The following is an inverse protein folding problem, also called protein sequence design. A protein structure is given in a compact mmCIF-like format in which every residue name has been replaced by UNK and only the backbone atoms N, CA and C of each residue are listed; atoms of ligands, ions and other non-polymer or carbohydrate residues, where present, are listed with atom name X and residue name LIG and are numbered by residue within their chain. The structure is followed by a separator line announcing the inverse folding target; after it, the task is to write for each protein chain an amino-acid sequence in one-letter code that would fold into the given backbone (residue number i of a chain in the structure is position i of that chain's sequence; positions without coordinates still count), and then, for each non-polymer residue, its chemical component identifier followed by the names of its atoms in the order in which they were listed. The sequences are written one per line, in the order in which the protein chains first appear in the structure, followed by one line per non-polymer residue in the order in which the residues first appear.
data_IF_086888367634
#
_entry.id   IF_086888367634
#
_cell.length_a   1.000
_cell.length_b   1.000
_cell.length_c   1.000
_cell.angle_alpha   90.00
_cell.angle_beta   90.00
_cell.angle_gamma   90.00
#
_symmetry.space_group_name_H-M   'P 1'
#
loop_
_entity.id
_entity.type
_entity.pdbx_description
1 polymer ?
#
# COMPACT_ATOMS: atom_id res chain seq x y z
N UNK A 1 41.17 34.72 54.45
CA UNK A 1 40.03 34.98 53.70
C UNK A 1 40.08 34.05 52.41
N UNK A 2 38.98 33.79 51.66
CA UNK A 2 38.56 32.42 51.03
C UNK A 2 38.87 32.56 49.45
N UNK A 3 39.80 32.47 48.64
CA UNK A 3 39.70 32.03 47.15
C UNK A 3 39.02 31.20 47.19
N UNK A 4 37.77 31.64 45.99
CA UNK A 4 36.77 30.35 45.75
C UNK A 4 36.94 31.43 44.24
N UNK A 5 37.75 30.91 43.05
CA UNK A 5 37.49 31.15 41.47
C UNK A 5 37.78 30.34 40.90
N UNK A 6 36.79 28.97 40.84
CA UNK A 6 36.69 28.27 40.12
C UNK A 6 34.93 28.58 39.09
N UNK A 7 34.84 29.29 38.69
CA UNK A 7 34.17 29.14 37.86
C UNK A 7 34.52 28.45 36.40
N UNK A 8 34.06 26.96 36.38
CA UNK A 8 34.39 26.12 35.36
C UNK A 8 33.41 26.90 33.84
N UNK A 9 34.49 27.50 33.00
CA UNK A 9 33.90 27.92 31.75
C UNK A 9 33.37 26.46 31.30
N UNK A 10 31.63 26.90 30.96
CA UNK A 10 30.98 25.93 29.92
C UNK A 10 31.47 26.24 28.41
N UNK A 11 31.55 25.28 27.99
CA UNK A 11 32.46 24.81 26.64
C UNK A 11 31.50 25.51 25.97
N UNK A 12 31.99 26.40 25.23
CA UNK A 12 31.35 27.29 24.18
C UNK A 12 30.96 26.08 23.17
N UNK A 13 29.59 25.45 22.92
CA UNK A 13 29.34 24.94 22.02
C UNK A 13 29.44 25.41 20.48
N UNK A 14 29.96 24.82 19.84
CA UNK A 14 30.45 25.18 18.34
C UNK A 14 28.94 25.22 17.08
N UNK A 15 28.32 26.17 17.62
CA UNK A 15 27.23 26.44 17.12
C UNK A 15 27.31 26.87 15.54
N UNK A 16 27.35 26.16 14.43
CA UNK A 16 27.10 26.11 13.21
C UNK A 16 25.61 27.12 12.43
N UNK A 17 26.03 28.51 12.01
CA UNK A 17 24.74 28.78 11.49
C UNK A 17 24.77 28.34 9.94
N UNK A 18 23.71 27.32 9.28
CA UNK A 18 23.75 27.46 8.20
C UNK A 18 22.69 28.07 7.29
N UNK A 19 23.48 29.04 6.43
CA UNK A 19 22.40 30.18 6.06
C UNK A 19 21.07 29.17 4.80
N UNK A 20 20.07 28.90 5.20
CA UNK A 20 19.08 28.47 4.62
C UNK A 20 17.92 28.98 3.34
N UNK A 21 17.94 29.25 2.01
CA UNK A 21 17.59 30.11 1.61
C UNK A 21 16.23 29.04 0.61
N UNK A 22 15.02 28.82 1.43
CA UNK A 22 14.04 28.41 0.17
C UNK A 22 14.09 29.18 -0.98
N UNK A 23 14.17 28.32 -2.02
CA UNK A 23 13.78 28.52 -3.36
C UNK A 23 12.05 28.13 -3.55
N UNK A 24 11.99 28.71 -4.81
CA UNK A 24 10.50 28.43 -5.20
C UNK A 24 10.44 26.84 -5.34
N UNK A 25 9.09 26.44 -5.34
CA UNK A 25 9.37 24.77 -4.69
C UNK A 25 8.73 24.42 -6.17
N UNK A 26 9.52 23.89 -6.43
CA UNK A 26 9.54 22.98 -8.03
C UNK A 26 8.77 21.67 -7.61
N UNK A 27 7.64 21.44 -8.48
CA UNK A 27 7.02 20.20 -8.59
C UNK A 27 7.73 19.21 -9.02
N UNK A 28 7.88 18.13 -8.36
CA UNK A 28 9.02 16.77 -8.70
C UNK A 28 7.77 15.94 -9.82
N UNK A 29 7.95 15.34 -10.63
CA UNK A 29 7.62 14.67 -11.60
C UNK A 29 8.46 12.88 -11.44
N UNK A 30 7.56 12.00 -11.12
CA UNK A 30 8.20 10.68 -10.78
C UNK A 30 7.54 10.23 -12.79
N UNK A 31 8.22 9.43 -13.51
CA UNK A 31 7.36 9.11 -14.46
C UNK A 31 7.83 7.36 -14.22
N UNK A 32 6.68 6.37 -14.70
CA UNK A 32 6.96 5.14 -14.86
C UNK A 32 6.74 4.81 -16.05
N UNK A 33 7.49 4.17 -16.60
CA UNK A 33 7.76 3.41 -17.96
C UNK A 33 7.48 1.91 -18.22
N UNK A 34 6.01 1.98 -18.51
CA UNK A 34 5.94 0.06 -19.24
C UNK A 34 5.33 -0.12 -20.65
N UNK A 35 5.13 -1.48 -20.92
CA UNK A 35 5.34 -2.28 -22.10
C UNK A 35 3.87 -0.84 -22.59
N UNK A 36 3.72 0.06 -23.77
CA UNK A 36 2.99 1.00 -24.37
C UNK A 36 2.30 1.30 -23.47
N UNK A 37 2.80 1.85 -22.23
CA UNK A 37 2.20 3.07 -21.79
C UNK A 37 3.22 3.67 -20.49
N UNK A 38 3.10 4.94 -20.24
CA UNK A 38 3.87 5.18 -19.53
C UNK A 38 2.81 6.22 -18.38
N UNK A 39 3.46 6.66 -17.45
CA UNK A 39 2.81 7.22 -16.01
C UNK A 39 3.48 8.26 -15.34
N UNK A 40 2.57 9.66 -14.87
CA UNK A 40 3.43 10.59 -14.18
C UNK A 40 2.81 10.89 -13.15
N UNK A 41 3.90 10.70 -12.01
CA UNK A 41 3.42 10.61 -10.54
C UNK A 41 3.41 12.49 -10.29
N UNK A 42 2.72 13.32 -10.14
CA UNK A 42 3.16 14.54 -9.80
C UNK A 42 3.09 14.67 -8.03
N UNK A 43 4.08 14.15 -7.56
CA UNK A 43 3.91 14.94 -5.85
C UNK A 43 3.71 15.37 -4.96
N UNK A 44 3.01 16.51 -5.78
CA UNK A 44 2.17 17.86 -4.94
C UNK A 44 0.61 17.84 -5.31
N UNK A 45 0.28 16.89 -6.39
CA UNK A 45 -0.89 17.00 -6.76
C UNK A 45 -2.39 16.78 -5.57
N UNK A 46 -3.45 17.80 -5.85
CA UNK A 46 -4.44 17.65 -4.81
C UNK A 46 -4.43 16.33 -4.96
N UNK A 47 -5.04 15.59 -5.57
CA UNK A 47 -5.87 14.48 -5.44
C UNK A 47 -4.72 13.47 -5.37
N UNK A 48 -4.55 13.09 -4.04
CA UNK A 48 -3.22 12.29 -3.79
C UNK A 48 -3.78 10.72 -3.33
N UNK A 49 -4.82 10.19 -3.55
CA UNK A 49 -5.75 9.49 -3.66
C UNK A 49 -5.87 8.58 -5.14
N UNK A 50 -5.87 9.52 -6.09
CA UNK A 50 -5.82 8.98 -7.61
C UNK A 50 -3.99 8.63 -7.60
N UNK A 51 -3.25 9.55 -6.86
CA UNK A 51 -1.95 9.13 -7.44
C UNK A 51 -1.44 8.20 -6.66
N UNK A 52 -1.85 7.89 -5.51
CA UNK A 52 -1.84 6.57 -4.87
C UNK A 52 -1.88 5.40 -5.86
N UNK A 53 -3.52 5.05 -6.20
CA UNK A 53 -3.81 4.29 -7.05
C UNK A 53 -3.29 4.30 -8.93
N UNK A 54 -3.18 5.24 -9.01
CA UNK A 54 -2.01 5.13 -10.32
C UNK A 54 -1.07 4.63 -10.34
N UNK A 55 0.17 5.02 -9.20
CA UNK A 55 1.49 4.16 -8.74
C UNK A 55 0.88 2.39 -8.49
N UNK A 56 0.42 2.54 -7.99
CA UNK A 56 0.26 0.81 -7.62
C UNK A 56 -0.33 0.32 -8.74
N UNK A 57 -1.10 0.81 -9.85
CA UNK A 57 -1.53 0.26 -10.99
C UNK A 57 0.09 0.17 -11.78
N UNK A 58 0.76 1.18 -11.89
CA UNK A 58 1.73 1.30 -12.64
C UNK A 58 3.29 0.20 -12.32
N UNK A 59 3.15 0.09 -10.72
CA UNK A 59 3.92 -1.02 -10.54
C UNK A 59 3.62 -2.40 -10.59
N UNK A 60 2.21 -2.62 -10.85
CA UNK A 60 1.65 -4.09 -11.10
C UNK A 60 1.93 -4.59 -12.73
N UNK A 61 2.07 -3.42 -13.52
CA UNK A 61 1.66 -3.64 -14.56
C UNK A 61 2.96 -3.95 -15.63
N UNK A 62 3.76 -4.19 -14.78
CA UNK A 62 5.14 -4.95 -15.27
C UNK A 62 4.73 -6.68 -14.82
N UNK A 63 4.25 -6.72 -14.07
CA UNK A 63 3.74 -8.16 -13.43
C UNK A 63 2.71 -8.90 -13.81
N UNK A 64 1.73 -8.04 -14.36
CA UNK A 64 0.37 -8.75 -15.00
C UNK A 64 -0.14 -7.81 -16.50
N UNK A 65 1.01 -7.61 -17.30
CA UNK A 65 0.71 -7.56 -18.55
C UNK A 65 -0.89 -7.90 -19.14
N UNK A 66 -1.65 -6.71 -19.42
CA UNK A 66 -3.12 -7.34 -20.05
C UNK A 66 -3.90 -8.33 -19.20
N UNK A 67 -3.53 -8.37 -17.73
CA UNK A 67 -4.19 -9.26 -16.74
C UNK A 67 -4.62 -8.01 -15.51
N UNK A 68 -4.09 -6.92 -15.84
CA UNK A 68 -4.72 -5.81 -14.69
C UNK A 68 -5.60 -5.02 -14.94
N UNK A 69 -6.30 -4.92 -13.68
CA UNK A 69 -7.22 -3.52 -14.17
C UNK A 69 -7.82 -2.82 -13.27
N UNK A 70 -8.11 -1.74 -13.81
CA UNK A 70 -8.52 -0.59 -12.72
C UNK A 70 -9.80 -0.49 -12.82
N UNK A 71 -10.15 -0.11 -11.23
CA UNK A 71 -11.27 0.14 -10.99
C UNK A 71 -12.16 -0.77 -11.73
N UNK A 72 -12.32 -1.79 -11.50
CA UNK A 72 -13.91 -2.98 -12.13
C UNK A 72 -14.81 -2.43 -11.55
N UNK A 73 -16.03 -2.84 -12.36
CA UNK A 73 -17.27 -2.99 -11.84
C UNK A 73 -17.85 -4.19 -11.29
N UNK A 74 -18.57 -4.87 -10.39
CA UNK A 74 -19.30 -5.39 -9.95
C UNK A 74 -21.16 -5.27 -10.14
N UNK A 75 -21.71 -6.42 -10.85
CA UNK A 75 -23.53 -6.23 -11.26
C UNK A 75 -23.50 -7.06 -9.71
N UNK A 76 -24.95 -6.21 -9.31
CA UNK A 76 -25.49 -7.57 -7.97
C UNK A 76 -27.02 -7.02 -8.41
N UNK A 77 -27.46 -7.70 -8.74
CA UNK A 77 -28.80 -7.49 -10.02
C UNK A 77 -28.88 -6.52 -10.34
N UNK A 78 -29.68 -5.08 -10.27
CA UNK A 78 -29.66 -3.98 -10.97
C UNK A 78 -28.75 -2.98 -10.78
N UNK A 79 -27.83 -3.11 -9.71
CA UNK A 79 -26.50 -1.77 -8.61
C UNK A 79 -25.69 -2.52 -9.27
N UNK A 80 -25.07 -1.54 -10.62
CA UNK A 80 -23.68 -1.87 -10.68
C UNK A 80 -22.71 -0.85 -9.29
N UNK A 81 -21.66 -1.27 -9.27
CA UNK A 81 -20.66 -0.41 -8.55
C UNK A 81 -19.37 -1.30 -8.13
N UNK A 82 -18.34 -0.47 -8.21
CA UNK A 82 -16.87 -0.07 -8.27
C UNK A 82 -15.89 -1.90 -7.47
N UNK A 83 -15.89 -2.76 -7.96
CA UNK A 83 -15.19 -3.63 -7.16
C UNK A 83 -14.26 -3.72 -6.20
N UNK A 84 -13.28 -2.77 -6.42
CA UNK A 84 -11.73 -2.24 -5.91
C UNK A 84 -11.25 -1.77 -6.61
N UNK A 85 -10.72 -0.70 -6.28
CA UNK A 85 -9.39 -0.01 -7.03
C UNK A 85 -8.78 -0.44 -8.21
N UNK A 86 -7.85 -1.89 -7.62
CA UNK A 86 -7.40 -2.73 -8.70
C UNK A 86 -7.65 -4.20 -8.58
N UNK A 87 -7.65 -4.65 -9.92
CA UNK A 87 -7.62 -6.26 -9.94
C UNK A 87 -6.34 -6.99 -10.78
N UNK A 88 -6.17 -7.67 -10.16
CA UNK A 88 -4.82 -8.71 -11.05
C UNK A 88 -5.64 -9.71 -10.97
N UNK A 89 -5.19 -10.35 -12.37
CA UNK A 89 -5.51 -12.00 -12.74
C UNK A 89 -4.16 -12.82 -12.72
N UNK A 90 -4.71 -13.66 -12.56
CA UNK A 90 -3.55 -14.56 -12.64
C UNK A 90 -3.67 -16.26 -12.33
N UNK A 91 -3.09 -17.14 -13.20
CA UNK A 91 -3.38 -18.45 -12.80
C UNK A 91 -2.60 -18.76 -11.88
N UNK A 92 -1.76 -18.15 -10.78
CA UNK A 92 -1.42 -18.42 -10.01
C UNK A 92 -2.35 -17.80 -8.81
N UNK A 93 -3.01 -17.65 -8.95
CA UNK A 93 -4.05 -16.28 -8.05
C UNK A 93 -3.84 -15.15 -8.01
N UNK A 94 -5.54 -14.84 -7.81
CA UNK A 94 -5.53 -13.06 -8.01
C UNK A 94 -5.63 -12.25 -7.26
N UNK A 95 -5.65 -10.91 -7.38
CA UNK A 95 -4.85 -10.18 -6.23
C UNK A 95 -6.33 -8.73 -6.63
N UNK A 96 -6.56 -8.86 -5.36
CA UNK A 96 -7.65 -7.49 -5.18
C UNK A 96 -6.73 -5.87 -4.34
N UNK A 97 -6.63 -5.37 -4.62
CA UNK A 97 -6.42 -3.95 -4.11
C UNK A 97 -6.84 -3.06 -4.03
N UNK A 98 -7.63 -2.66 -2.60
CA UNK A 98 -7.72 -1.19 -2.30
C UNK A 98 -6.83 -0.36 -1.80
N UNK A 99 -6.67 0.68 -2.63
CA UNK A 99 -5.72 1.95 -1.99
C UNK A 99 -6.41 2.86 -0.82
N UNK A 100 -5.86 3.18 -0.04
CA UNK A 100 -6.34 4.04 0.90
C UNK A 100 -5.33 5.43 1.37
N UNK A 101 -5.12 6.49 1.11
CA UNK A 101 -4.20 7.49 1.00
C UNK A 101 -4.62 8.30 2.13
N UNK A 102 -4.07 9.03 2.58
CA UNK A 102 -4.65 10.12 3.51
C UNK A 102 -3.89 11.35 3.28
N UNK A 103 -4.69 11.87 2.54
CA UNK A 103 -4.43 13.54 1.74
C UNK A 103 -3.69 14.05 2.66
N UNK A 104 -2.77 14.58 2.84
CA UNK A 104 -1.55 14.90 3.75
C UNK A 104 -1.56 16.64 3.36
N UNK A 105 -1.25 16.51 1.69
CA UNK A 105 -1.63 18.04 0.99
C UNK A 105 -2.01 19.01 1.58
N UNK A 106 -3.58 18.51 1.08
CA UNK A 106 -4.91 19.04 1.00
C UNK A 106 -5.01 19.48 2.74
N UNK A 107 -4.59 18.31 4.02
CA UNK A 107 -4.63 19.83 5.20
C UNK A 107 -3.52 20.82 5.74
N UNK A 108 -4.14 21.79 5.62
CA UNK A 108 -3.57 22.95 5.65
C UNK A 108 -3.05 22.93 7.23
N UNK A 109 -2.38 22.20 7.69
CA UNK A 109 -1.65 22.13 8.66
C UNK A 109 -1.03 20.84 9.75
N UNK A 110 -0.03 20.60 10.83
CA UNK A 110 0.52 19.97 10.98
C UNK A 110 -0.44 18.83 12.22
N UNK A 111 -1.23 18.43 11.35
CA UNK A 111 -1.87 16.97 11.88
C UNK A 111 -0.67 16.26 13.20
N UNK A 112 -0.75 16.57 14.88
CA UNK A 112 -0.54 15.54 15.44
C UNK A 112 -0.20 14.47 15.11
N UNK A 113 1.01 13.66 15.66
CA UNK A 113 1.28 12.36 14.98
C UNK A 113 0.20 11.46 15.18
N UNK A 114 -0.45 11.63 16.72
CA UNK A 114 -1.42 10.51 16.75
C UNK A 114 -2.23 10.57 15.91
N UNK A 115 -3.12 11.78 15.46
CA UNK A 115 -4.18 12.00 14.62
C UNK A 115 -4.01 10.96 13.40
N UNK A 116 -2.80 10.96 12.62
CA UNK A 116 -1.96 10.81 11.83
C UNK A 116 -2.30 9.09 11.51
N UNK A 117 -1.76 8.66 12.57
CA UNK A 117 -1.38 7.12 13.24
C UNK A 117 -3.49 6.80 12.97
N UNK A 118 -4.27 7.24 13.90
CA UNK A 118 -5.22 6.40 13.88
C UNK A 118 -6.13 7.15 12.53
N UNK A 119 -6.06 8.14 12.05
CA UNK A 119 -6.46 8.19 10.60
C UNK A 119 -6.08 6.97 9.44
N UNK A 120 -4.91 6.71 9.75
CA UNK A 120 -4.68 5.41 8.68
C UNK A 120 -5.14 4.36 9.09
N UNK A 121 -4.94 4.08 10.39
CA UNK A 121 -5.29 2.88 10.98
C UNK A 121 -6.93 2.75 10.44
N UNK A 122 -8.04 3.74 10.64
CA UNK A 122 -9.41 4.13 9.91
C UNK A 122 -9.20 3.73 8.36
N UNK A 123 -8.48 4.13 7.81
CA UNK A 123 -8.85 3.94 6.56
C UNK A 123 -8.32 2.52 5.92
N UNK A 124 -7.10 2.09 6.53
CA UNK A 124 -6.89 0.61 6.70
C UNK A 124 -8.61 -0.19 7.05
N UNK A 125 -8.56 0.11 8.13
CA UNK A 125 -9.70 -0.77 8.31
C UNK A 125 -10.62 -0.94 7.64
N UNK A 126 -11.10 0.44 7.32
CA UNK A 126 -12.21 0.57 6.17
C UNK A 126 -12.21 -0.24 4.45
N UNK A 127 -10.72 0.36 4.49
CA UNK A 127 -10.18 -0.80 3.08
C UNK A 127 -10.15 -2.24 3.05
N UNK A 128 -10.19 -2.77 4.47
CA UNK A 128 -10.26 -4.33 4.43
C UNK A 128 -11.27 -4.51 4.42
N UNK A 129 -12.96 -3.62 4.60
CA UNK A 129 -14.55 -3.99 4.61
C UNK A 129 -14.51 -4.01 3.37
N UNK A 130 -14.35 -2.86 2.69
CA UNK A 130 -14.27 -3.11 1.10
C UNK A 130 -13.93 -4.56 0.49
N UNK A 131 -13.29 -4.76 1.06
CA UNK A 131 -12.16 -6.01 0.21
C UNK A 131 -12.81 -7.42 0.47
N UNK A 132 -13.43 -7.25 2.11
CA UNK A 132 -14.17 -8.67 2.12
C UNK A 132 -15.34 -8.43 1.53
N UNK A 133 -16.35 -7.45 0.93
CA UNK A 133 -17.05 -6.94 0.11
C UNK A 133 -17.18 -7.46 -1.26
N UNK A 134 -15.66 -7.02 -1.77
CA UNK A 134 -15.30 -7.55 -2.73
C UNK A 134 -15.37 -9.01 -3.07
N UNK A 135 -14.52 -9.60 -2.37
CA UNK A 135 -13.90 -10.93 -2.12
C UNK A 135 -15.54 -12.02 -2.38
N UNK A 136 -15.94 -11.47 -1.55
CA UNK A 136 -17.70 -12.17 -1.14
C UNK A 136 -18.35 -11.77 -2.36
N UNK A 137 -18.08 -10.96 -3.39
CA UNK A 137 -18.60 -10.75 -4.39
C UNK A 137 -18.45 -11.53 -5.40
N UNK A 138 -17.07 -11.88 -6.24
CA UNK A 138 -16.59 -12.46 -6.89
C UNK A 138 -16.78 -14.15 -6.51
N UNK A 139 -17.30 -14.57 -4.85
CA UNK A 139 -17.33 -15.90 -4.90
C UNK A 139 -18.59 -15.80 -5.01
N UNK A 140 -19.52 -14.84 -4.90
CA UNK A 140 -20.76 -15.46 -5.34
C UNK A 140 -21.12 -15.41 -7.00
N UNK A 141 -20.13 -15.03 -7.95
CA UNK A 141 -20.37 -15.10 -9.11
C UNK A 141 -20.91 -13.95 -9.88
N UNK A 142 -21.01 -12.93 -9.05
CA UNK A 142 -21.44 -11.91 -9.32
C UNK A 142 -20.52 -11.17 -10.56
N UNK A 143 -21.66 -11.02 -11.96
CA UNK A 143 -20.86 -10.18 -13.32
C UNK A 143 -19.73 -9.19 -13.15
N UNK A 144 -18.70 -9.30 -13.19
CA UNK A 144 -17.29 -8.39 -13.00
C UNK A 144 -17.23 -7.82 -14.36
N UNK A 145 -16.86 -6.51 -14.84
CA UNK A 145 -16.73 -5.70 -16.12
C UNK A 145 -15.61 -5.16 -15.81
N UNK A 146 -14.25 -4.71 -16.69
CA UNK A 146 -13.43 -3.90 -16.78
C UNK A 146 -14.23 -2.44 -17.19
N UNK A 147 -13.14 -1.47 -16.14
CA UNK A 147 -13.90 0.26 -16.47
C UNK A 147 -14.54 0.56 -18.41
N UNK A 148 -14.19 -0.43 -18.85
CA UNK A 148 -14.46 -0.51 -20.21
C UNK A 148 -15.63 -1.57 -20.54
N UNK A 149 -16.11 -1.79 -19.73
CA UNK A 149 -17.15 -2.98 -20.26
C UNK A 149 -16.64 -4.09 -20.35
N UNK A 150 -15.98 -4.28 -20.70
CA UNK A 150 -15.88 -6.13 -20.84
C UNK A 150 -15.72 -6.81 -19.84
N UNK A 151 -16.43 -7.79 -19.93
CA UNK A 151 -16.61 -8.75 -18.98
C UNK A 151 -15.33 -9.73 -18.73
N UNK A 152 -15.08 -9.55 -17.66
CA UNK A 152 -14.06 -10.14 -17.63
C UNK A 152 -14.25 -11.80 -16.33
N UNK A 153 -13.85 -12.84 -16.81
CA UNK A 153 -13.54 -14.45 -16.49
C UNK A 153 -12.55 -14.61 -15.43
N UNK A 154 -12.98 -14.66 -13.86
CA UNK A 154 -12.27 -14.68 -13.30
C UNK A 154 -12.23 -16.14 -12.38
N UNK A 155 -10.62 -15.98 -12.38
CA UNK A 155 -10.39 -18.09 -12.20
C UNK A 155 -10.68 -17.86 -10.57
N UNK A 156 -11.48 -18.52 -9.81
CA UNK A 156 -11.38 -18.59 -8.34
C UNK A 156 -11.29 -19.90 -7.96
N UNK A 157 -10.10 -20.97 -8.10
CA UNK A 157 -9.60 -21.91 -8.03
C UNK A 157 -8.93 -22.11 -6.59
N UNK A 158 -7.93 -20.72 -6.58
CA UNK A 158 -7.40 -20.28 -5.69
C UNK A 158 -7.65 -18.97 -4.62
N UNK A 159 -6.99 -18.86 -3.52
CA UNK A 159 -7.38 -18.34 -2.14
C UNK A 159 -7.20 -16.49 -3.57
N UNK A 160 -8.19 -15.46 -2.87
CA UNK A 160 -7.71 -13.99 -3.58
C UNK A 160 -6.54 -13.64 -2.44
N UNK A 161 -5.37 -13.10 -3.11
CA UNK A 161 -4.86 -11.90 -2.19
C UNK A 161 -5.69 -10.58 -1.94
N UNK A 162 -6.03 -10.32 -0.59
CA UNK A 162 -6.81 -8.96 -0.71
C UNK A 162 -6.17 -8.06 -0.05
N UNK A 163 -5.25 -7.05 -0.85
CA UNK A 163 -4.39 -6.07 -0.20
C UNK A 163 -5.09 -4.70 -0.26
N UNK A 164 -4.93 -4.40 1.15
CA UNK A 164 -4.99 -2.62 1.61
C UNK A 164 -3.58 -2.00 1.24
N UNK A 165 -3.64 -1.17 0.63
CA UNK A 165 -2.67 -0.09 0.49
C UNK A 165 -2.47 1.21 1.47
N UNK A 166 -2.01 1.08 2.32
CA UNK A 166 -1.93 2.45 2.90
C UNK A 166 -0.48 3.24 2.73
N UNK A 167 -1.34 5.04 2.76
CA UNK A 167 -0.35 5.89 2.68
C UNK A 167 1.24 5.73 3.50
N UNK A 168 1.25 5.29 4.60
CA UNK A 168 2.46 5.05 5.91
C UNK A 168 1.73 3.92 6.83
N UNK A 169 2.96 2.76 6.80
CA UNK A 169 2.80 2.25 8.03
C UNK A 169 4.14 2.53 9.08
N UNK A 170 3.44 2.97 10.04
CA UNK A 170 4.17 3.55 11.06
C UNK A 170 4.60 2.56 12.05
N UNK A 171 5.93 2.60 12.54
CA UNK A 171 6.31 1.93 13.90
C UNK A 171 5.23 1.68 14.96
N UNK A 172 4.49 2.06 15.15
CA UNK A 172 3.21 2.03 16.42
C UNK A 172 2.69 1.11 15.98
N UNK A 173 1.81 0.41 17.37
CA UNK A 173 0.73 -0.78 17.24
C UNK A 173 -0.09 -0.76 16.40
N UNK A 174 -0.78 -1.56 15.82
CA UNK A 174 -1.17 -2.32 15.07
C UNK A 174 -2.48 -3.27 14.87
N UNK A 175 -2.61 -3.57 16.58
CA UNK A 175 -3.35 -5.03 16.80
C UNK A 175 -5.04 -4.97 16.18
N UNK A 176 -5.52 -3.56 16.46
CA UNK A 176 -6.76 -3.43 16.20
C UNK A 176 -6.75 -4.17 14.48
N UNK A 177 -5.98 -3.15 13.80
CA UNK A 177 -5.64 -3.19 11.93
C UNK A 177 -5.59 -4.67 12.07
N UNK A 178 -4.48 -5.52 12.68
CA UNK A 178 -3.97 -6.57 12.44
C UNK A 178 -5.42 -7.87 12.66
N UNK A 179 -6.08 -7.76 13.68
CA UNK A 179 -7.19 -8.51 14.42
C UNK A 179 -8.46 -8.28 13.21
N UNK A 180 -8.45 -7.13 12.65
CA UNK A 180 -9.77 -6.83 11.51
C UNK A 180 -9.36 -7.33 10.41
N UNK A 181 -8.03 -7.73 10.24
CA UNK A 181 -7.46 -8.79 8.94
C UNK A 181 -7.67 -9.78 9.29
N UNK A 182 -7.00 -10.50 10.58
CA UNK A 182 -7.12 -12.13 10.89
C UNK A 182 -8.90 -12.17 10.88
N UNK A 183 -9.60 -11.35 11.10
CA UNK A 183 -11.30 -11.82 11.12
C UNK A 183 -11.79 -11.75 9.87
N UNK A 184 -11.36 -10.79 8.84
CA UNK A 184 -11.48 -11.02 7.32
C UNK A 184 -11.12 -12.33 6.91
N UNK A 185 -9.86 -13.59 7.22
CA UNK A 185 -9.59 -13.64 6.98
C UNK A 185 -10.24 -15.19 6.82
N UNK A 186 -10.53 -15.07 8.13
CA UNK A 186 -11.83 -15.57 8.83
C UNK A 186 -12.83 -16.16 8.52
N UNK A 187 -13.93 -15.24 7.87
CA UNK A 187 -14.81 -14.50 7.44
C UNK A 187 -15.28 -14.97 6.22
N UNK A 188 -14.05 -14.89 5.48
CA UNK A 188 -14.15 -15.24 3.76
C UNK A 188 -12.95 -16.24 3.69
N UNK A 189 -12.39 -16.85 4.56
CA UNK A 189 -11.75 -17.99 3.64
C UNK A 189 -10.32 -16.78 2.85
N UNK A 190 -9.95 -15.96 2.32
CA UNK A 190 -9.20 -15.32 2.09
C UNK A 190 -8.06 -14.78 2.32
N UNK A 191 -6.98 -14.30 1.68
CA UNK A 191 -5.84 -13.67 2.55
C UNK A 191 -5.71 -12.37 2.47
N UNK A 192 -5.57 -11.63 3.67
CA UNK A 192 -5.41 -10.65 3.95
C UNK A 192 -4.54 -9.71 4.37
N UNK A 193 -4.13 -8.55 3.52
CA UNK A 193 -2.70 -7.79 3.66
C UNK A 193 -2.84 -6.52 3.81
N UNK A 194 -2.23 -5.85 4.78
CA UNK A 194 -2.09 -4.20 5.17
C UNK A 194 -0.70 -4.17 4.88
N UNK A 195 -0.35 -3.29 4.14
CA UNK A 195 0.98 -3.00 3.54
C UNK A 195 1.05 -1.10 3.02
N UNK A 196 1.65 -0.67 3.40
CA UNK A 196 2.38 0.74 2.23
C UNK A 196 2.82 -0.10 1.17
N UNK A 197 2.58 1.57 0.51
CA UNK A 197 3.35 1.49 -0.87
C UNK A 197 5.22 1.06 -1.16
N UNK A 198 5.97 1.26 -0.33
CA UNK A 198 7.33 0.79 -0.18
C UNK A 198 7.45 -0.16 0.01
N UNK A 199 6.37 -1.21 0.73
CA UNK A 199 6.08 -2.79 0.83
C UNK A 199 5.99 -3.08 -0.46
N UNK A 200 5.06 -2.77 -1.27
CA UNK A 200 4.73 -3.05 -2.58
C UNK A 200 5.39 -3.17 -3.55
N UNK A 201 6.67 -1.87 -3.57
CA UNK A 201 7.97 -2.18 -3.93
C UNK A 201 9.06 -3.09 -3.99
N UNK A 202 8.98 -3.33 -2.90
CA UNK A 202 10.42 -4.42 -2.30
C UNK A 202 9.27 -5.70 -2.48
N UNK A 203 8.08 -6.15 -2.37
CA UNK A 203 7.48 -7.49 -2.65
C UNK A 203 7.56 -7.48 -4.15
N UNK A 204 7.41 -6.34 -5.45
CA UNK A 204 7.28 -6.77 -6.46
C UNK A 204 8.67 -6.88 -7.00
N UNK A 205 10.45 -5.79 -6.23
CA UNK A 205 11.40 -6.25 -6.47
C UNK A 205 11.80 -7.73 -6.30
N UNK A 206 11.58 -8.55 -5.71
CA UNK A 206 11.30 -9.70 -4.73
C UNK A 206 10.84 -10.95 -6.26
N UNK A 207 9.96 -10.51 -6.66
CA UNK A 207 9.09 -11.36 -7.61
C UNK A 207 9.95 -10.94 -8.70
N UNK A 208 10.42 -10.07 -9.56
CA UNK A 208 11.22 -9.50 -10.59
C UNK A 208 10.22 -9.92 -11.97
N UNK A 209 8.99 -9.44 -12.03
CA UNK A 209 7.77 -9.59 -12.79
C UNK A 209 7.08 -10.71 -12.99
N UNK A 210 7.46 -11.84 -12.29
CA UNK A 210 7.05 -12.65 -11.99
C UNK A 210 5.78 -12.89 -11.15
N UNK A 211 4.59 -13.48 -11.73
CA UNK A 211 3.01 -13.20 -10.70
C UNK A 211 3.48 -14.75 -9.86
N UNK A 212 3.88 -15.91 -10.17
CA UNK A 212 3.93 -16.57 -9.28
C UNK A 212 4.94 -16.54 -8.18
N UNK A 213 5.60 -15.66 -8.03
CA UNK A 213 6.93 -15.57 -7.46
C UNK A 213 6.46 -14.56 -6.30
N UNK A 214 5.58 -13.64 -7.11
CA UNK A 214 4.98 -12.22 -6.38
C UNK A 214 4.02 -13.05 -5.04
N UNK A 215 2.72 -14.33 -5.57
CA UNK A 215 2.26 -14.96 -4.93
C UNK A 215 2.53 -15.40 -3.97
N UNK A 216 4.04 -15.97 -4.16
CA UNK A 216 4.93 -16.89 -3.34
C UNK A 216 5.48 -15.99 -1.80
N UNK A 217 6.13 -14.44 -2.32
CA UNK A 217 6.37 -13.57 -1.29
C UNK A 217 5.14 -12.86 -0.57
N UNK A 218 3.91 -13.13 -1.14
CA UNK A 218 2.98 -12.54 -0.15
C UNK A 218 2.40 -13.56 1.37
N UNK A 219 2.12 -14.85 0.83
CA UNK A 219 2.03 -15.91 1.27
C UNK A 219 2.85 -15.90 2.22
N UNK A 220 4.22 -15.97 2.16
CA UNK A 220 5.11 -16.18 2.96
C UNK A 220 5.19 -14.95 4.10
N UNK A 221 4.88 -13.55 3.64
CA UNK A 221 4.84 -12.73 4.19
C UNK A 221 3.81 -12.53 5.38
N UNK A 222 3.38 -12.90 4.65
CA UNK A 222 1.40 -13.18 5.95
C UNK A 222 1.69 -14.27 6.86
N UNK A 223 2.41 -15.63 6.58
CA UNK A 223 2.45 -16.29 7.39
C UNK A 223 3.25 -16.18 8.55
N UNK A 224 4.39 -14.37 8.32
CA UNK A 224 5.52 -13.82 8.75
C UNK A 224 4.03 -13.11 9.95
N UNK A 225 3.24 -12.52 9.02
CA UNK A 225 2.38 -11.36 9.85
C UNK A 225 1.37 -12.01 11.09
N UNK A 226 1.24 -13.47 10.55
CA UNK A 226 0.33 -14.29 11.59
C UNK A 226 0.98 -14.84 13.02
N UNK A 227 2.65 -15.36 12.01
CA UNK A 227 3.68 -16.08 13.34
C UNK A 227 3.55 -14.76 14.67
N UNK A 228 4.19 -13.55 14.24
CA UNK A 228 4.77 -12.58 14.92
C UNK A 228 3.24 -11.23 15.34
N UNK A 229 1.89 -11.75 15.22
CA UNK A 229 1.03 -11.07 15.53
C UNK A 229 1.24 -9.37 14.82
N UNK A 230 1.61 -9.00 14.00
CA UNK A 230 2.30 -7.68 13.50
C UNK A 230 2.21 -7.63 11.48
N UNK A 231 1.70 -6.50 11.46
CA UNK A 231 1.61 -5.79 10.32
C UNK A 231 2.81 -5.17 9.69
N UNK A 232 3.71 -5.40 10.61
CA UNK A 232 5.29 -4.13 10.70
C UNK A 232 6.11 -5.77 10.29
N UNK A 233 5.66 -6.39 9.26
CA UNK A 233 7.23 -7.14 8.57
C UNK A 233 7.08 -6.32 7.49
N UNK A 234 8.89 -6.51 7.44
CA UNK A 234 9.26 -5.99 5.64
C UNK A 234 10.14 -6.88 5.28
N UNK A 235 9.46 -7.11 3.78
CA UNK A 235 10.07 -7.57 2.91
C UNK A 235 11.57 -7.33 2.10
N UNK A 236 12.49 -8.35 2.28
CA UNK A 236 13.72 -7.36 1.75
C UNK A 236 14.65 -8.87 1.00
N UNK A 237 15.63 -8.75 -0.19
CA UNK A 237 15.71 -9.63 -0.82
C UNK A 237 17.10 -10.21 -0.08
N UNK A 238 17.25 -11.77 0.32
CA UNK A 238 18.28 -11.97 0.87
C UNK A 238 19.59 -11.43 0.32
N UNK A 239 20.48 -11.15 1.42
CA UNK A 239 21.90 -10.87 1.16
C UNK A 239 22.02 -11.59 0.19
N UNK A 240 22.88 -11.34 -1.24
CA UNK A 240 23.69 -12.54 -2.29
C UNK A 240 25.03 -13.57 -1.12
N UNK A 241 24.85 -14.47 -0.94
CA UNK A 241 25.77 -15.48 -0.55
C UNK A 241 26.09 -15.71 -1.71
N UNK A 242 26.86 -14.23 -2.47
CA UNK A 242 27.85 -14.93 -2.83
C UNK A 242 29.19 -15.96 -2.92
N UNK A 243 29.07 -17.27 -3.11
CA UNK A 243 29.87 -18.57 -3.33
C UNK A 243 30.75 -17.89 -4.60
#
# INVERSE_FOLDING_TARGET
MYENSTAEKNPELAAVKIPVKLVDWHPNFLSYVGIGTYQTVQVDHPDEGGMLENSVWAALSSVYPAQLYKSPAVENGEKTRELTDVLALSSHGNVLIETKDLAMLASKGSRAHARRVSGVKKQALKGGTQLVGAAKALRRNCKISSSEGKVLNVDLSDKLHCVVIVSELFAENWDEVYEAAASAMRETGELFHVIDYRELVAVLKIARGRDGTLQTVLTKRLEHVLRQQTLNVRSRQAPNSSV
#
